data_IF_777062070713
#
_entry.id   IF_777062070713
#
_cell.length_a   1.000
_cell.length_b   1.000
_cell.length_c   1.000
_cell.angle_alpha   90.00
_cell.angle_beta   90.00
_cell.angle_gamma   90.00
#
_symmetry.space_group_name_H-M   'P 1'
#
loop_
_entity.id
_entity.type
_entity.pdbx_description
1 polymer ?
#
# COMPACT_ATOMS: atom_id res chain seq x y z
N UNK A 1 13.74 -8.32 13.76
CA UNK A 1 14.37 -9.12 12.76
C UNK A 1 15.29 -10.50 13.77
N UNK A 2 14.69 -11.53 12.87
CA UNK A 2 15.61 -12.81 13.61
C UNK A 2 16.50 -13.05 12.39
N UNK A 3 15.97 -12.57 10.98
CA UNK A 3 17.36 -12.64 10.05
C UNK A 3 18.28 -12.30 9.92
N UNK A 4 19.95 -12.99 10.05
CA UNK A 4 20.78 -12.33 9.67
C UNK A 4 20.74 -12.27 7.77
N UNK A 5 20.14 -13.05 7.35
CA UNK A 5 20.12 -12.84 5.68
C UNK A 5 18.94 -12.83 5.05
N UNK A 6 19.15 -12.38 4.08
CA UNK A 6 18.10 -11.91 3.53
C UNK A 6 17.92 -12.39 1.68
N UNK A 7 17.62 -13.49 1.08
CA UNK A 7 17.16 -14.02 0.09
C UNK A 7 16.76 -13.63 -1.15
N UNK A 8 16.62 -12.60 -2.17
CA UNK A 8 15.35 -12.20 -2.77
C UNK A 8 15.59 -12.95 -4.08
N UNK A 9 14.34 -13.57 -4.69
CA UNK A 9 14.42 -13.74 -5.67
C UNK A 9 14.04 -13.48 -6.67
N UNK A 10 14.27 -12.48 -8.12
CA UNK A 10 13.74 -11.26 -8.53
C UNK A 10 14.13 -11.44 -10.18
N UNK A 11 12.96 -11.59 -10.72
CA UNK A 11 13.42 -11.84 -12.54
C UNK A 11 14.66 -13.31 -13.01
N UNK A 12 13.98 -13.97 -12.49
CA UNK A 12 15.19 -15.38 -12.02
C UNK A 12 16.83 -15.09 -11.79
N UNK A 13 17.07 -14.44 -11.05
CA UNK A 13 18.19 -13.89 -10.09
C UNK A 13 18.22 -14.00 -8.87
N UNK A 14 19.01 -14.08 -8.21
CA UNK A 14 19.31 -14.64 -6.70
C UNK A 14 19.91 -13.51 -6.22
N UNK A 15 19.12 -12.41 -5.24
CA UNK A 15 20.16 -11.11 -4.49
C UNK A 15 20.82 -11.80 -3.14
N UNK A 16 21.59 -12.27 -2.55
CA UNK A 16 21.65 -11.95 -0.93
C UNK A 16 21.92 -10.73 -0.43
N UNK A 17 21.61 -10.53 0.76
CA UNK A 17 22.00 -9.44 1.34
C UNK A 17 22.08 -9.94 2.80
N UNK A 18 23.04 -9.47 3.30
CA UNK A 18 23.83 -9.58 5.11
C UNK A 18 23.89 -8.67 5.60
N UNK A 19 22.31 -9.08 6.47
CA UNK A 19 21.63 -8.36 7.49
C UNK A 19 19.89 -7.75 7.70
N UNK A 20 19.98 -7.00 8.60
CA UNK A 20 18.29 -6.84 8.77
C UNK A 20 17.26 -6.83 8.18
N UNK A 21 16.14 -6.28 7.69
CA UNK A 21 15.16 -5.87 7.15
C UNK A 21 15.95 -4.81 6.31
N UNK A 22 15.84 -3.62 7.60
CA UNK A 22 15.83 -2.17 6.81
C UNK A 22 17.09 -1.69 6.29
N UNK A 23 18.28 -3.05 6.30
CA UNK A 23 19.41 -2.72 5.39
C UNK A 23 18.98 -3.55 4.43
N UNK A 24 18.31 -4.36 3.78
CA UNK A 24 17.56 -4.79 2.60
C UNK A 24 16.87 -4.35 1.88
N UNK A 25 15.95 -3.09 2.42
CA UNK A 25 15.03 -2.50 1.62
C UNK A 25 16.09 -1.01 1.20
N UNK A 26 17.25 -0.52 2.26
CA UNK A 26 17.98 0.37 1.25
C UNK A 26 19.01 -0.03 0.50
N UNK A 27 19.18 -1.26 0.34
CA UNK A 27 19.79 -2.03 -0.95
C UNK A 27 19.59 -1.91 -1.50
N UNK A 28 18.29 -2.80 -1.65
CA UNK A 28 17.07 -2.99 -2.84
C UNK A 28 17.41 -1.72 -3.35
N UNK A 29 16.81 -0.49 -3.21
CA UNK A 29 16.23 0.91 -3.54
C UNK A 29 18.23 1.12 -3.98
N UNK A 30 18.83 1.60 -3.87
CA UNK A 30 20.11 1.16 -4.02
C UNK A 30 20.24 0.91 -5.60
N UNK A 31 19.85 -0.91 -6.11
CA UNK A 31 20.07 -1.64 -6.60
C UNK A 31 19.13 -1.58 -7.88
N UNK A 32 17.75 -0.69 -7.35
CA UNK A 32 17.16 -0.64 -8.52
C UNK A 32 17.08 0.87 -9.13
N UNK A 33 18.00 2.02 -8.11
CA UNK A 33 18.16 3.34 -8.83
C UNK A 33 19.46 3.42 -10.09
N UNK A 34 20.28 2.16 -9.51
CA UNK A 34 21.18 2.28 -10.58
C UNK A 34 20.95 1.42 -11.34
N UNK A 35 19.85 0.70 -11.67
CA UNK A 35 19.56 -0.54 -12.73
C UNK A 35 18.62 0.71 -13.61
N UNK A 36 17.60 1.52 -13.12
CA UNK A 36 17.11 2.73 -13.98
C UNK A 36 17.82 4.04 -14.57
N UNK A 37 19.04 4.04 -13.84
CA UNK A 37 19.94 4.82 -14.48
C UNK A 37 20.48 4.46 -15.87
N UNK A 38 20.60 3.24 -15.61
CA UNK A 38 21.48 2.21 -16.88
C UNK A 38 20.55 2.24 -17.57
N UNK A 39 19.02 2.00 -17.08
CA UNK A 39 18.61 2.00 -18.60
C UNK A 39 17.91 3.95 -18.83
N UNK A 40 17.99 4.49 -17.97
CA UNK A 40 17.56 6.06 -18.54
C UNK A 40 19.01 6.53 -20.06
N UNK A 41 20.11 5.87 -19.54
CA UNK A 41 20.93 5.86 -20.32
C UNK A 41 21.06 5.46 -21.47
N UNK A 42 20.49 3.86 -21.49
CA UNK A 42 20.10 3.60 -22.33
C UNK A 42 19.35 3.85 -23.46
N UNK A 43 17.94 4.45 -23.11
CA UNK A 43 17.04 5.25 -23.29
C UNK A 43 17.25 6.31 -24.28
N UNK A 44 18.21 7.00 -23.25
CA UNK A 44 19.31 8.20 -24.08
C UNK A 44 19.98 7.84 -25.63
N UNK A 45 20.60 6.95 -25.71
CA UNK A 45 21.46 6.26 -26.57
C UNK A 45 20.32 5.51 -27.78
N UNK A 46 19.75 5.42 -27.07
CA UNK A 46 18.72 4.64 -28.01
C UNK A 46 18.19 5.78 -28.91
N UNK A 47 17.46 6.72 -28.37
CA UNK A 47 16.99 8.13 -29.09
C UNK A 47 17.94 8.86 -30.24
N UNK A 48 18.94 8.70 -29.66
CA UNK A 48 20.26 9.12 -31.10
C UNK A 48 20.63 8.16 -31.89
N UNK A 49 20.13 6.79 -31.34
CA UNK A 49 20.93 5.60 -32.97
C UNK A 49 19.43 5.53 -33.00
N UNK A 50 18.10 6.07 -32.91
CA UNK A 50 16.82 5.94 -33.64
C UNK A 50 16.91 6.69 -34.85
N UNK A 51 17.32 8.18 -34.55
CA UNK A 51 17.60 8.84 -35.67
C UNK A 51 18.64 8.85 -36.63
N UNK A 52 19.23 8.23 -36.63
CA UNK A 52 20.57 7.75 -36.98
C UNK A 52 19.87 6.68 -38.10
N UNK A 53 19.55 5.68 -37.47
CA UNK A 53 18.21 4.42 -38.06
C UNK A 53 17.57 5.20 -39.30
N UNK A 54 16.58 6.16 -38.93
CA UNK A 54 15.65 6.82 -39.73
C UNK A 54 16.39 7.80 -40.68
N UNK A 55 17.48 7.96 -40.61
CA UNK A 55 18.04 8.27 -41.96
C UNK A 55 18.46 7.51 -43.08
N UNK A 56 18.16 5.79 -42.86
CA UNK A 56 18.43 5.36 -43.98
C UNK A 56 20.01 5.21 -44.13
N UNK A 57 21.00 4.73 -43.04
CA UNK A 57 21.84 4.58 -43.80
C UNK A 57 22.71 3.54 -44.65
N UNK A 58 23.02 4.15 -45.45
CA UNK A 58 23.83 3.13 -46.94
C UNK A 58 24.32 2.38 -46.07
N UNK A 59 24.08 0.53 -46.09
CA UNK A 59 24.97 -0.72 -45.95
C UNK A 59 26.04 -0.49 -46.66
N UNK A 60 26.88 0.06 -46.58
CA UNK A 60 28.17 -0.31 -47.16
C UNK A 60 29.54 -0.81 -46.46
N UNK A 61 29.57 -1.32 -44.88
CA UNK A 61 30.58 -1.71 -44.40
C UNK A 61 30.24 -2.28 -43.21
N UNK A 62 31.05 -3.61 -42.86
CA UNK A 62 30.87 -4.19 -41.59
C UNK A 62 30.70 -3.33 -40.13
N UNK A 63 30.82 -2.12 -40.37
CA UNK A 63 30.55 -0.88 -39.20
C UNK A 63 29.16 -0.34 -39.16
N UNK A 64 28.29 -0.61 -40.39
CA UNK A 64 27.00 -0.47 -39.99
C UNK A 64 26.05 -1.67 -39.84
N UNK A 65 26.87 -3.01 -39.69
CA UNK A 65 26.27 -3.96 -39.40
C UNK A 65 26.00 -4.04 -37.63
N UNK A 66 27.67 -4.05 -37.48
CA UNK A 66 27.45 -3.79 -35.85
C UNK A 66 26.62 -2.95 -35.10
N UNK A 67 26.38 -1.70 -35.97
CA UNK A 67 25.69 -0.41 -35.20
C UNK A 67 24.30 -0.68 -35.29
N UNK A 68 23.98 -1.69 -36.31
CA UNK A 68 22.69 -1.87 -36.27
C UNK A 68 22.18 -3.19 -35.07
N UNK A 69 23.16 -3.62 -34.80
CA UNK A 69 23.01 -5.12 -33.89
C UNK A 69 22.86 -4.05 -32.62
N UNK A 70 24.15 -2.92 -32.24
CA UNK A 70 23.58 -3.10 -31.45
C UNK A 70 22.67 -1.59 -30.84
N UNK A 71 22.23 -1.03 -31.76
CA UNK A 71 20.74 -0.63 -31.71
C UNK A 71 19.11 -1.47 -31.17
N UNK A 72 19.45 -2.38 -31.84
CA UNK A 72 18.39 -3.20 -31.22
C UNK A 72 18.60 -3.96 -29.95
N UNK A 73 20.17 -4.48 -29.32
CA UNK A 73 20.51 -4.55 -27.66
C UNK A 73 19.52 -3.44 -26.96
N UNK A 74 20.30 -1.95 -27.47
CA UNK A 74 19.74 -1.22 -26.56
C UNK A 74 18.45 -0.35 -26.76
N UNK A 75 17.83 -0.77 -27.88
CA UNK A 75 16.29 -1.00 -27.83
C UNK A 75 15.48 -2.11 -26.87
N UNK A 76 16.29 -3.56 -26.62
CA UNK A 76 16.04 -4.27 -25.82
C UNK A 76 16.27 -3.69 -24.25
N UNK A 77 17.05 -2.83 -24.17
CA UNK A 77 17.20 -2.30 -22.53
C UNK A 77 16.75 -1.40 -22.41
N UNK A 78 16.17 -0.74 -23.40
CA UNK A 78 15.56 0.90 -23.26
C UNK A 78 14.25 0.19 -23.00
N UNK A 79 13.74 -0.60 -23.18
CA UNK A 79 12.54 -1.22 -23.15
C UNK A 79 12.16 -1.89 -21.51
N UNK A 80 13.10 -2.33 -20.91
CA UNK A 80 13.22 -2.71 -19.67
C UNK A 80 13.16 -1.96 -18.47
N UNK A 81 12.38 -0.93 -18.69
CA UNK A 81 12.17 -0.19 -17.82
C UNK A 81 11.57 -0.52 -16.29
N UNK A 82 12.16 -0.96 -14.98
CA UNK A 82 11.04 -1.06 -13.75
C UNK A 82 10.59 0.40 -13.65
N UNK A 83 9.05 0.45 -14.06
CA UNK A 83 8.55 1.56 -13.24
C UNK A 83 8.69 1.20 -11.79
N UNK A 84 9.04 1.52 -11.23
CA UNK A 84 8.40 1.95 -9.32
C UNK A 84 8.15 3.08 -9.41
N UNK A 85 7.15 2.99 -9.69
CA UNK A 85 6.14 4.43 -9.72
C UNK A 85 6.88 4.88 -8.16
N UNK A 86 7.58 6.04 -8.70
CA UNK A 86 7.75 7.22 -7.69
C UNK A 86 6.53 7.86 -7.67
N UNK A 87 4.95 7.39 -7.07
CA UNK A 87 3.76 8.00 -7.18
C UNK A 87 3.89 8.84 -5.76
N UNK A 88 4.24 10.23 -6.18
CA UNK A 88 4.09 11.09 -5.01
C UNK A 88 2.52 11.40 -5.07
N UNK A 89 1.53 10.56 -4.44
CA UNK A 89 0.14 10.55 -3.77
C UNK A 89 0.30 10.84 -3.02
N UNK A 90 -0.32 11.97 -3.09
CA UNK A 90 -1.49 13.29 -2.36
C UNK A 90 -2.83 12.75 -2.36
N UNK A 91 -3.18 11.66 -2.24
CA UNK A 91 -4.62 11.42 -2.36
C UNK A 91 -5.18 12.34 -1.30
N UNK A 92 -6.40 13.32 -2.26
CA UNK A 92 -7.00 14.31 -1.43
C UNK A 92 -8.02 13.79 -0.43
N UNK A 93 -7.46 13.47 0.85
CA UNK A 93 -8.58 13.41 1.35
C UNK A 93 -9.34 13.88 1.68
N UNK A 94 -10.69 14.10 1.78
CA UNK A 94 -12.11 14.62 2.29
C UNK A 94 -11.90 15.63 3.33
N UNK A 95 -12.34 16.61 3.77
CA UNK A 95 -12.66 17.71 4.21
C UNK A 95 -12.83 16.75 5.87
N UNK A 96 -12.26 17.12 6.67
CA UNK A 96 -11.73 16.25 8.29
C UNK A 96 -12.16 18.06 9.03
N UNK A 97 -13.40 17.82 9.97
CA UNK A 97 -13.83 18.82 10.90
C UNK A 97 -12.38 18.82 11.83
N UNK A 98 -13.15 19.75 12.78
CA UNK A 98 -12.49 20.13 13.96
C UNK A 98 -12.17 18.71 14.92
N UNK A 99 -13.62 18.11 14.64
CA UNK A 99 -13.90 16.77 15.74
C UNK A 99 -13.45 15.53 15.03
N UNK A 100 -12.62 14.92 15.51
CA UNK A 100 -12.48 13.43 15.24
C UNK A 100 -13.27 12.41 15.59
N UNK A 101 -12.57 11.73 16.65
CA UNK A 101 -13.52 11.09 17.34
C UNK A 101 -12.78 11.50 19.16
N UNK A 102 -13.63 11.04 20.06
CA UNK A 102 -13.67 11.80 21.65
C UNK A 102 -14.01 10.29 22.46
N UNK A 103 -13.14 9.92 22.69
CA UNK A 103 -13.63 8.41 24.02
C UNK A 103 -13.48 9.32 25.43
N UNK A 104 -14.90 8.46 26.57
CA UNK A 104 -14.67 9.52 27.91
C UNK A 104 -15.38 8.17 28.45
N UNK A 105 -14.53 7.82 29.44
CA UNK A 105 -14.46 6.77 30.61
C UNK A 105 -14.95 5.16 29.53
N UNK A 106 -14.43 4.91 28.62
CA UNK A 106 -15.37 3.89 28.05
C UNK A 106 -14.18 3.01 28.40
N UNK A 107 -15.75 1.93 28.84
CA UNK A 107 -15.46 1.03 29.35
C UNK A 107 -15.58 -0.76 27.87
N UNK A 108 -14.93 -1.62 28.24
CA UNK A 108 -15.27 -2.43 27.40
C UNK A 108 -14.90 -4.05 27.94
N UNK A 109 -15.55 -4.95 28.35
CA UNK A 109 -15.33 -6.77 29.31
C UNK A 109 -16.31 -7.49 28.13
N UNK A 110 -15.55 -8.44 27.90
CA UNK A 110 -16.10 -9.88 27.36
C UNK A 110 -16.23 -10.67 28.49
N UNK A 111 -17.33 -11.62 28.64
CA UNK A 111 -17.66 -12.59 29.78
C UNK A 111 -17.12 -14.04 28.39
N UNK A 112 -16.44 -14.62 29.16
CA UNK A 112 -16.42 -16.08 27.95
C UNK A 112 -17.44 -16.96 28.83
N UNK A 113 -18.31 -17.42 27.72
CA UNK A 113 -19.78 -18.14 27.38
C UNK A 113 -19.39 -19.57 27.92
N UNK A 114 -18.48 -19.87 28.11
CA UNK A 114 -17.88 -21.19 28.37
C UNK A 114 -17.11 -21.47 30.04
N UNK A 115 -16.07 -20.52 30.49
CA UNK A 115 -15.89 -20.25 31.73
C UNK A 115 -16.08 -19.34 32.19
N UNK A 116 -16.94 -18.53 32.07
CA UNK A 116 -17.15 -17.36 32.79
C UNK A 116 -16.45 -15.91 33.05
N UNK A 117 -15.21 -16.53 32.96
CA UNK A 117 -13.77 -15.51 32.79
C UNK A 117 -14.41 -13.94 32.59
N UNK A 118 -14.24 -13.06 33.08
CA UNK A 118 -14.48 -11.80 32.82
C UNK A 118 -12.72 -11.21 32.24
N UNK A 119 -12.68 -10.82 30.90
CA UNK A 119 -12.02 -10.31 29.92
C UNK A 119 -12.20 -8.86 30.14
N UNK A 120 -11.09 -8.18 30.18
CA UNK A 120 -11.63 -6.68 29.93
C UNK A 120 -10.45 -6.42 29.16
N UNK A 121 -11.08 -5.77 27.59
CA UNK A 121 -10.51 -4.57 27.31
C UNK A 121 -10.15 -3.38 27.05
N UNK A 122 -11.13 -2.76 27.55
CA UNK A 122 -10.73 -1.42 27.98
C UNK A 122 -11.75 -0.47 29.59
N UNK A 123 -10.88 -0.05 30.16
CA UNK A 123 -10.85 0.26 31.53
C UNK A 123 -10.90 1.54 31.62
N UNK A 124 -12.16 2.13 31.68
CA UNK A 124 -12.07 4.02 31.93
C UNK A 124 -11.24 4.60 31.08
N UNK A 125 -10.83 4.76 29.65
CA UNK A 125 -10.02 5.04 28.37
C UNK A 125 -10.92 5.81 27.80
N UNK A 126 -9.73 6.92 28.20
CA UNK A 126 -10.03 8.64 27.83
C UNK A 126 -9.16 9.10 26.79
N UNK A 127 -9.47 9.41 25.48
CA UNK A 127 -8.75 9.87 24.24
C UNK A 127 -9.31 10.57 23.72
N UNK A 128 -9.13 11.78 23.17
CA UNK A 128 -8.99 12.58 22.42
C UNK A 128 -8.68 12.17 20.93
N UNK A 129 -8.58 12.09 19.63
CA UNK A 129 -7.93 11.81 18.84
C UNK A 129 -7.32 13.13 18.00
N UNK A 130 -6.46 13.60 17.76
CA UNK A 130 -5.94 15.06 16.76
C UNK A 130 -6.45 14.55 15.71
N UNK A 131 -6.82 16.13 14.69
CA UNK A 131 -6.48 16.13 13.44
C UNK A 131 -5.20 15.53 12.71
N UNK A 132 -5.17 14.85 11.73
CA UNK A 132 -4.21 14.09 11.32
C UNK A 132 -3.41 13.58 11.75
N UNK A 133 -3.61 13.11 12.93
CA UNK A 133 -2.99 12.10 14.29
C UNK A 133 -3.12 10.72 13.41
N UNK A 134 -1.48 10.32 13.67
CA UNK A 134 -1.37 9.09 13.37
C UNK A 134 -0.59 7.92 14.34
N UNK A 135 -2.09 7.43 14.78
CA UNK A 135 -1.70 6.29 15.71
C UNK A 135 -1.40 5.07 15.72
N UNK A 136 -0.24 4.37 16.05
CA UNK A 136 0.12 2.99 16.00
C UNK A 136 -0.41 2.71 17.05
N UNK A 137 -1.15 1.43 16.88
CA UNK A 137 -1.37 0.44 18.07
C UNK A 137 -0.58 -0.81 18.07
N UNK A 138 0.29 -0.96 18.99
CA UNK A 138 1.06 -2.28 19.54
C UNK A 138 0.42 -3.16 20.51
N UNK A 139 0.53 -4.16 20.62
CA UNK A 139 0.10 -5.46 21.75
C UNK A 139 0.04 -6.84 21.15
N UNK A 140 0.36 -8.03 22.22
CA UNK A 140 -0.15 -8.86 21.91
C UNK A 140 -1.14 -9.64 21.09
N UNK A 141 -1.36 -10.55 20.71
CA UNK A 141 -2.28 -11.64 19.69
C UNK A 141 -3.54 -11.51 21.11
N UNK A 142 -4.92 -10.71 21.10
CA UNK A 142 -5.35 -11.32 21.78
C UNK A 142 -5.78 -10.04 22.78
N UNK A 143 -5.07 -9.21 23.09
CA UNK A 143 -5.20 -8.20 23.75
C UNK A 143 -6.36 -7.03 23.72
N UNK A 144 -7.16 -7.09 22.74
CA UNK A 144 -7.99 -6.48 22.29
C UNK A 144 -8.34 -5.27 21.01
N UNK A 145 -6.81 -5.35 20.31
CA UNK A 145 -6.94 -4.27 19.30
C UNK A 145 -8.23 -4.31 18.07
N UNK A 146 -8.37 -5.43 17.88
CA UNK A 146 -9.30 -5.69 16.74
C UNK A 146 -11.36 -5.23 17.37
N UNK A 147 -10.81 -5.44 19.09
CA UNK A 147 -11.93 -5.03 19.46
C UNK A 147 -12.15 -3.35 19.86
N UNK A 148 -10.94 -2.63 20.09
CA UNK A 148 -10.49 -1.13 20.06
C UNK A 148 -11.17 -0.55 18.41
N UNK A 149 -10.96 -1.37 17.41
CA UNK A 149 -11.54 -1.04 16.08
C UNK A 149 -13.08 -1.06 15.97
N UNK A 150 -13.32 -2.24 16.49
CA UNK A 150 -14.81 -2.03 16.07
C UNK A 150 -15.44 -1.55 17.18
N UNK A 151 -15.46 -0.80 18.38
CA UNK A 151 -15.86 -0.48 19.34
C UNK A 151 -15.66 0.87 18.40
N UNK A 152 -14.86 1.44 17.75
CA UNK A 152 -14.82 2.60 17.11
C UNK A 152 -15.72 2.74 15.71
N UNK A 153 -15.83 1.58 15.34
CA UNK A 153 -16.60 1.56 14.21
C UNK A 153 -18.02 1.73 14.34
N UNK A 154 -18.50 0.97 15.58
CA UNK A 154 -19.89 1.27 16.17
C UNK A 154 -20.01 -0.36 15.75
N UNK A 155 -19.61 -1.40 15.27
CA UNK A 155 -19.68 -2.34 15.56
C UNK A 155 -20.36 -3.64 16.45
N UNK A 156 -19.39 -2.84 17.21
CA UNK A 156 -19.69 -3.43 18.50
C UNK A 156 -20.22 -2.32 20.03
N UNK A 157 -21.19 -2.43 20.76
CA UNK A 157 -21.20 -1.67 21.43
C UNK A 157 -20.61 -1.74 23.05
N UNK A 158 -20.71 -0.29 23.61
CA UNK A 158 -19.68 0.11 24.80
C UNK A 158 -20.58 -0.54 25.93
N UNK A 159 -19.71 -0.76 27.10
CA UNK A 159 -20.39 -1.61 28.58
C UNK A 159 -20.86 -0.56 29.11
N UNK A 160 -19.93 0.79 29.21
CA UNK A 160 -20.01 2.18 29.85
C UNK A 160 -19.04 3.13 29.08
N UNK A 161 -19.79 4.47 29.16
CA UNK A 161 -19.12 5.46 28.70
C UNK A 161 -19.52 5.89 27.23
N UNK A 162 -18.99 6.92 26.69
CA UNK A 162 -19.59 7.50 25.39
C UNK A 162 -18.07 7.70 24.39
N UNK A 163 -18.80 7.61 23.27
CA UNK A 163 -17.74 7.33 21.84
C UNK A 163 -18.25 8.08 20.57
N UNK A 164 -17.80 9.57 21.01
CA UNK A 164 -17.85 10.35 20.36
C UNK A 164 -17.52 10.51 18.59
N UNK A 165 -18.05 10.44 17.36
CA UNK A 165 -16.78 10.45 16.50
C UNK A 165 -17.76 11.78 15.51
N UNK A 166 -16.86 12.32 15.04
CA UNK A 166 -17.21 13.73 13.77
C UNK A 166 -17.94 13.17 12.98
N UNK A 167 -19.45 13.65 12.72
CA UNK A 167 -19.64 13.90 11.53
C UNK A 167 -19.44 13.66 10.08
N UNK A 168 -18.18 14.63 9.85
CA UNK A 168 -17.79 14.34 9.04
C UNK A 168 -16.29 13.12 8.70
N UNK A 169 -15.94 12.48 9.55
CA UNK A 169 -15.54 11.15 9.39
C UNK A 169 -15.83 10.61 8.81
N UNK A 170 -14.79 10.10 7.55
CA UNK A 170 -15.38 8.76 6.77
C UNK A 170 -13.87 7.71 6.82
N UNK A 171 -14.80 6.74 7.24
CA UNK A 171 -13.75 5.69 7.80
C UNK A 171 -13.21 4.69 6.16
N UNK A 172 -12.31 4.55 6.07
CA UNK A 172 -11.73 3.66 5.64
C UNK A 172 -11.02 2.47 6.12
N UNK A 173 -11.57 1.32 6.40
CA UNK A 173 -11.23 0.30 7.00
C UNK A 173 -10.50 -1.07 6.34
N UNK A 174 -9.27 -0.88 6.45
CA UNK A 174 -8.82 -2.97 5.84
C UNK A 174 -8.87 -3.76 7.27
N UNK A 175 -9.56 -4.64 6.71
CA UNK A 175 -9.77 -5.74 7.78
C UNK A 175 -9.35 -6.69 7.36
N UNK A 176 -8.14 -7.34 8.32
CA UNK A 176 -7.48 -8.68 8.42
C UNK A 176 -8.39 -10.05 7.90
N UNK A 177 -9.43 -10.17 7.87
CA UNK A 177 -10.39 -11.03 7.32
C UNK A 177 -10.61 -10.99 5.55
N UNK A 178 -10.30 -9.82 5.39
CA UNK A 178 -10.48 -9.20 3.46
C UNK A 178 -11.78 -9.09 2.96
N UNK A 179 -12.29 -8.90 2.20
CA UNK A 179 -13.36 -8.71 1.06
C UNK A 179 -13.66 -9.91 0.68
N UNK A 180 -14.88 -10.54 0.86
CA UNK A 180 -15.54 -11.88 -0.39
C UNK A 180 -15.88 -10.54 -1.30
N UNK A 181 -15.42 -10.94 -2.44
CA UNK A 181 -16.01 -10.28 -3.98
C UNK A 181 -16.67 -11.52 -4.79
N UNK A 182 -17.22 -10.60 -5.22
CA UNK A 182 -18.40 -11.23 -6.55
C UNK A 182 -17.38 -12.27 -7.71
N UNK A 183 -16.92 -13.19 -7.78
CA UNK A 183 -16.63 -14.05 -8.45
C UNK A 183 -16.62 -14.14 -10.00
N UNK A 184 -17.96 -13.77 -10.71
CA UNK A 184 -18.47 -13.18 -11.70
C UNK A 184 -17.54 -11.69 -12.15
N UNK A 185 -17.23 -10.90 -11.45
CA UNK A 185 -16.24 -9.68 -11.55
C UNK A 185 -14.87 -9.85 -11.93
N UNK A 186 -14.43 -8.86 -13.39
CA UNK A 186 -13.50 -8.49 -13.18
C UNK A 186 -12.86 -7.38 -12.12
N UNK A 187 -11.34 -7.38 -11.61
CA UNK A 187 -10.11 -6.57 -11.14
C UNK A 187 -10.90 -5.04 -11.04
N UNK A 188 -10.53 -4.71 -12.57
CA UNK A 188 -11.10 -3.42 -12.96
C UNK A 188 -12.59 -3.31 -12.84
N UNK A 189 -14.01 -4.06 -12.53
CA UNK A 189 -15.40 -3.39 -12.91
C UNK A 189 -15.34 -3.44 -11.05
N UNK A 190 -14.98 -4.27 -10.44
CA UNK A 190 -14.95 -4.39 -8.95
C UNK A 190 -14.45 -2.70 -8.32
N UNK A 191 -13.26 -1.97 -9.16
CA UNK A 191 -12.55 -0.80 -8.26
C UNK A 191 -13.38 0.47 -9.48
N UNK A 192 -14.13 0.22 -10.66
CA UNK A 192 -14.59 1.24 -11.46
C UNK A 192 -15.96 1.42 -10.63
N UNK A 193 -17.00 0.47 -9.99
CA UNK A 193 -17.80 0.40 -9.34
C UNK A 193 -18.02 1.09 -8.14
N UNK A 194 -16.67 1.33 -7.58
CA UNK A 194 -16.51 2.51 -6.47
C UNK A 194 -16.35 3.54 -6.72
N UNK A 195 -15.33 4.30 -7.82
CA UNK A 195 -15.13 5.15 -8.34
C UNK A 195 -14.13 4.44 -10.04
N UNK A 196 -14.44 5.46 -11.18
CA UNK A 196 -13.99 5.92 -12.07
C UNK A 196 -12.69 6.69 -12.08
N UNK A 197 -12.31 7.60 -11.59
CA UNK A 197 -11.74 8.50 -11.36
C UNK A 197 -11.52 8.98 -9.43
N UNK A 198 -9.89 9.05 -8.70
CA UNK A 198 -10.04 9.09 -7.79
C UNK A 198 -8.85 10.94 -8.13
N UNK A 199 -9.66 11.81 -7.05
CA UNK A 199 -8.92 12.62 -6.84
C UNK A 199 -7.67 13.04 -6.10
N UNK A 200 -6.20 12.88 -6.86
CA UNK A 200 -4.76 12.97 -6.24
C UNK A 200 -4.69 14.45 -5.55
N UNK A 201 -6.08 15.17 -5.57
CA UNK A 201 -5.23 16.80 -4.96
C UNK A 201 -4.42 17.59 -6.38
N UNK A 202 -4.41 19.08 -5.98
CA UNK A 202 -3.88 19.93 -6.72
C UNK A 202 -4.41 19.56 -8.35
N UNK A 203 -5.82 19.36 -8.69
CA UNK A 203 -6.25 19.10 -9.63
C UNK A 203 -6.00 17.98 -10.42
N UNK A 204 -5.16 17.22 -9.82
CA UNK A 204 -4.81 15.48 -10.34
C UNK A 204 -5.68 14.76 -9.91
N UNK A 205 -5.99 14.05 -11.59
CA UNK A 205 -6.93 12.97 -11.47
C UNK A 205 -6.32 11.82 -11.48
N UNK A 206 -6.47 10.46 -11.27
CA UNK A 206 -6.27 9.16 -11.38
C UNK A 206 -7.42 8.17 -12.19
N UNK A 207 -7.23 7.80 -12.89
CA UNK A 207 -8.51 6.71 -13.36
C UNK A 207 -8.08 4.95 -12.74
N UNK A 208 -9.47 4.53 -12.13
CA UNK A 208 -9.40 3.34 -11.79
C UNK A 208 -7.81 2.51 -12.22
N UNK A 209 -7.68 2.20 -13.57
CA UNK A 209 -6.83 1.93 -14.14
C UNK A 209 -5.37 1.63 -13.37
N UNK A 210 -4.99 3.18 -13.56
CA UNK A 210 -3.64 3.86 -13.25
C UNK A 210 -4.10 3.58 -11.74
N UNK A 211 -4.78 3.61 -11.33
CA UNK A 211 -4.37 3.23 -9.28
C UNK A 211 -4.33 1.24 -9.31
N UNK A 212 -4.62 1.29 -10.03
CA UNK A 212 -4.37 -0.66 -10.03
C UNK A 212 -2.98 -0.84 -10.46
N UNK A 213 -2.77 0.10 -11.57
CA UNK A 213 -1.14 -0.20 -11.90
C UNK A 213 -0.04 0.22 -10.92
N UNK A 214 -0.53 1.42 -9.74
CA UNK A 214 0.18 1.68 -8.94
C UNK A 214 0.62 0.36 -7.92
N UNK A 215 -0.57 0.00 -7.61
CA UNK A 215 -1.37 -1.06 -6.69
C UNK A 215 -0.36 -2.21 -7.19
N UNK A 216 0.71 -2.30 -8.55
CA UNK A 216 0.65 -3.69 -9.27
C UNK A 216 0.21 -4.53 -10.20
N UNK A 217 -0.99 -4.23 -10.44
CA UNK A 217 -1.94 -4.93 -10.95
C UNK A 217 -1.86 -4.69 -12.00
N UNK A 218 -0.95 -5.29 -13.30
CA UNK A 218 -0.72 -5.54 -15.27
C UNK A 218 -1.72 -5.13 -15.36
N UNK A 219 -2.35 -4.40 -17.00
CA UNK A 219 -2.70 -4.03 -17.58
C UNK A 219 -3.75 -5.63 -18.10
N UNK A 220 -2.83 -6.89 -18.32
CA UNK A 220 -3.76 -7.95 -18.45
C UNK A 220 -4.78 -8.27 -16.70
N UNK A 221 -4.06 -8.07 -15.74
CA UNK A 221 -4.41 -9.11 -14.84
C UNK A 221 -5.51 -8.02 -14.28
N UNK A 222 -5.79 -6.55 -14.36
CA UNK A 222 -7.13 -6.12 -14.34
C UNK A 222 -8.55 -6.70 -15.39
N UNK A 223 -8.21 -6.87 -15.90
CA UNK A 223 -9.37 -7.79 -17.02
C UNK A 223 -9.66 -9.08 -16.38
N UNK A 224 -8.75 -10.07 -15.80
CA UNK A 224 -8.97 -10.98 -15.40
C UNK A 224 -10.08 -11.15 -14.24
N UNK A 225 -11.09 -12.14 -14.35
CA UNK A 225 -11.94 -12.26 -13.19
C UNK A 225 -11.04 -12.79 -11.54
N UNK A 226 -11.95 -11.87 -10.89
CA UNK A 226 -10.91 -11.99 -9.31
C UNK A 226 -11.43 -13.31 -8.72
N UNK A 227 -11.37 -14.41 -9.44
CA UNK A 227 -11.15 -15.75 -8.66
C UNK A 227 -10.61 -16.45 -9.02
N UNK A 228 -9.43 -15.97 -9.85
CA UNK A 228 -8.28 -16.19 -10.54
C UNK A 228 -7.28 -15.46 -9.63
N UNK A 229 -7.50 -14.23 -8.78
CA UNK A 229 -6.91 -13.97 -7.89
C UNK A 229 -5.81 -14.97 -6.90
N UNK A 230 -4.56 -14.91 -6.65
CA UNK A 230 -4.04 -15.37 -5.67
C UNK A 230 -4.76 -14.87 -4.04
N UNK A 231 -4.08 -15.33 -3.36
CA UNK A 231 -4.78 -14.45 -2.05
C UNK A 231 -4.01 -13.12 -1.63
N UNK A 232 -2.68 -13.29 -1.86
CA UNK A 232 -2.05 -11.75 -1.92
C UNK A 232 -2.93 -10.62 -2.31
N UNK A 233 -2.99 -11.64 -4.21
CA UNK A 233 -3.47 -10.43 -4.90
C UNK A 233 -5.15 -10.17 -4.50
N UNK A 234 -5.68 -10.76 -4.26
CA UNK A 234 -7.13 -10.29 -3.56
C UNK A 234 -6.76 -9.27 -1.90
N UNK A 235 -6.15 -9.70 -1.75
CA UNK A 235 -5.94 -8.67 -0.20
C UNK A 235 -5.19 -7.14 -0.70
N UNK A 236 -4.44 -7.45 -1.36
CA UNK A 236 -3.95 -5.88 -2.77
C UNK A 236 -5.20 -5.60 -3.05
N UNK A 237 -6.38 -5.90 -3.99
CA UNK A 237 -7.32 -5.57 -4.71
C UNK A 237 -8.68 -4.92 -3.23
N UNK A 238 -8.10 -5.59 -2.47
CA UNK A 238 -8.72 -5.27 -1.15
C UNK A 238 -8.60 -3.69 -0.60
N UNK A 239 -7.14 -3.77 -0.13
CA UNK A 239 -6.42 -2.68 -0.11
C UNK A 239 -7.08 -1.35 -0.97
N UNK A 240 -6.83 -1.39 -2.17
CA UNK A 240 -7.03 -0.98 -3.58
C UNK A 240 -8.99 -0.45 -3.56
N UNK A 241 -9.77 -0.85 -3.14
CA UNK A 241 -11.09 -0.59 -2.96
C UNK A 241 -10.89 0.06 -1.63
N UNK A 242 -11.00 -0.01 -0.53
CA UNK A 242 -10.71 0.72 0.42
C UNK A 242 -9.85 1.65 0.56
N UNK A 243 -9.02 2.38 -0.57
CA UNK A 243 -8.21 3.66 -0.86
C UNK A 243 -9.01 4.59 -1.62
N UNK A 244 -9.91 3.86 -2.47
CA UNK A 244 -10.73 4.22 -4.02
C UNK A 244 -11.41 5.13 -3.57
N UNK A 245 -12.24 4.76 -1.92
CA UNK A 245 -12.73 5.77 -1.34
C UNK A 245 -12.54 6.70 -1.13
N UNK A 246 -11.54 7.44 -1.15
CA UNK A 246 -11.06 8.52 -0.61
C UNK A 246 -11.56 8.66 0.96
N UNK A 247 -11.16 7.53 2.11
CA UNK A 247 -11.23 8.24 3.28
C UNK A 247 -10.31 9.39 4.10
N UNK A 248 -11.26 9.44 4.71
CA UNK A 248 -10.47 10.52 5.16
C UNK A 248 -9.78 10.41 6.96
N UNK A 249 -10.59 9.07 7.17
CA UNK A 249 -9.56 8.18 8.57
C UNK A 249 -9.74 6.99 8.07
N UNK A 250 -8.59 6.44 7.86
CA UNK A 250 -8.04 5.26 7.60
C UNK A 250 -7.49 4.26 8.59
N UNK A 251 -8.15 3.30 9.01
CA UNK A 251 -7.96 1.90 9.56
C UNK A 251 -7.60 0.64 8.71
N UNK A 252 -6.12 0.58 9.51
CA UNK A 252 -5.28 -0.65 8.96
C UNK A 252 -5.35 -1.66 9.82
N UNK A 253 -5.79 -2.63 9.93
CA UNK A 253 -5.85 -4.08 10.56
C UNK A 253 -4.65 -5.14 10.57
N UNK A 254 -3.30 -5.33 11.00
CA UNK A 254 -2.16 -6.44 10.71
C UNK A 254 -2.09 -6.04 9.15
N UNK A 255 -2.06 -5.11 7.99
CA UNK A 255 -1.79 -5.21 6.65
C UNK A 255 -0.30 -5.77 6.62
N UNK A 256 0.19 -6.20 7.06
CA UNK A 256 1.84 -6.34 7.03
C UNK A 256 1.59 -8.05 6.71
N UNK A 257 0.64 -8.83 7.42
CA UNK A 257 0.43 -10.59 7.21
C UNK A 257 0.21 -10.86 6.35
N UNK A 258 -0.69 -10.41 5.41
CA UNK A 258 -0.94 -10.61 3.95
C UNK A 258 -0.58 -9.73 2.57
N UNK A 259 0.33 -8.81 2.40
CA UNK A 259 0.62 -8.10 1.54
C UNK A 259 2.29 -8.22 1.36
N UNK A 260 2.61 -8.93 0.10
CA UNK A 260 4.12 -8.80 -0.53
C UNK A 260 4.67 -7.37 -0.42
N UNK A 261 5.87 -7.59 -0.04
CA UNK A 261 6.61 -6.62 0.37
C UNK A 261 6.95 -5.25 -0.83
N UNK A 262 6.73 -5.42 -2.16
CA UNK A 262 6.39 -4.36 -3.48
C UNK A 262 5.19 -3.76 -3.20
N UNK A 263 3.92 -4.65 -2.53
CA UNK A 263 2.86 -3.72 -2.41
C UNK A 263 2.84 -3.08 -0.46
N UNK A 264 3.51 -3.08 0.39
CA UNK A 264 3.84 -2.67 1.13
C UNK A 264 4.89 -1.84 1.24
N UNK A 265 5.76 -2.06 0.23
CA UNK A 265 6.72 -0.89 -0.12
C UNK A 265 5.35 0.89 -0.85
N UNK A 266 4.95 0.13 -1.65
CA UNK A 266 3.45 1.16 -1.97
C UNK A 266 2.30 1.90 -1.33
N UNK A 267 2.24 0.79 -0.35
CA UNK A 267 1.41 1.40 0.89
C UNK A 267 1.96 2.27 2.12
N UNK A 268 3.53 2.02 2.15
CA UNK A 268 4.27 3.40 3.55
C UNK A 268 3.97 4.43 2.19
N UNK A 269 4.74 4.21 1.29
CA UNK A 269 4.71 5.78 0.12
C UNK A 269 3.35 6.05 0.54
N UNK A 270 2.11 5.33 -0.04
CA UNK A 270 0.86 6.04 0.13
C UNK A 270 0.24 6.76 1.68
N UNK A 271 0.49 5.74 2.54
CA UNK A 271 0.27 6.59 4.14
C UNK A 271 1.38 7.37 4.43
N UNK A 272 2.93 8.24 4.06
CA UNK A 272 3.20 8.72 4.18
C UNK A 272 2.75 10.16 3.40
N UNK A 273 2.35 10.15 2.88
CA UNK A 273 1.60 11.82 1.87
C UNK A 273 -0.01 11.59 2.44
N UNK A 274 -0.60 10.61 3.32
CA UNK A 274 -1.67 10.47 2.62
C UNK A 274 -2.34 11.91 4.22
N UNK A 275 -3.09 12.53 3.89
CA UNK A 275 -3.24 14.12 4.51
C UNK A 275 -4.84 13.84 5.06
N UNK A 276 -4.72 12.41 5.65
CA UNK A 276 -5.62 12.31 6.67
C UNK A 276 -5.16 11.36 8.13
N UNK A 277 -6.43 11.38 8.95
CA UNK A 277 -6.21 10.66 10.23
C UNK A 277 -5.87 9.46 9.87
N UNK A 278 -5.08 8.37 10.61
CA UNK A 278 -4.61 7.06 10.59
C UNK A 278 -4.54 6.02 12.21
N UNK A 279 -5.37 5.00 12.11
CA UNK A 279 -5.19 4.20 12.56
C UNK A 279 -4.12 2.65 12.49
N UNK A 280 -3.00 2.40 12.83
CA UNK A 280 -2.35 1.15 11.91
C UNK A 280 -2.44 0.31 13.46
N UNK A 281 -2.68 -0.94 13.38
CA UNK A 281 -2.28 -1.95 13.68
C UNK A 281 -1.58 -2.85 13.42
N UNK A 282 -0.30 -3.27 13.89
CA UNK A 282 0.64 -3.48 13.24
C UNK A 282 2.16 -4.41 14.50
N UNK A 283 2.69 -6.01 14.32
CA UNK A 283 3.35 -6.30 14.85
C UNK A 283 4.55 -5.72 14.08
N UNK A 284 4.40 -5.19 12.82
CA UNK A 284 5.57 -4.84 12.26
C UNK A 284 6.08 -3.57 12.46
N UNK A 285 6.72 -3.44 13.98
CA UNK A 285 7.94 -2.22 14.11
C UNK A 285 8.39 -1.39 13.05
N UNK A 286 8.57 -1.55 12.18
CA UNK A 286 9.32 -0.65 11.20
C UNK A 286 8.11 -0.25 10.24
N UNK A 287 7.20 -0.49 9.87
CA UNK A 287 6.40 -0.05 9.43
C UNK A 287 5.33 1.03 10.42
N UNK A 288 5.35 0.87 11.47
CA UNK A 288 4.51 1.44 12.38
C UNK A 288 5.00 2.89 13.05
N UNK A 289 6.95 2.47 12.99
CA UNK A 289 7.67 3.23 13.45
C UNK A 289 8.05 4.46 12.08
N UNK A 290 8.11 4.23 10.65
CA UNK A 290 7.83 5.39 9.85
C UNK A 290 6.59 6.01 9.39
N UNK A 291 5.36 5.50 9.70
CA UNK A 291 4.43 6.30 9.53
C UNK A 291 3.79 6.61 10.74
N UNK A 292 3.98 6.36 11.79
CA UNK A 292 2.70 6.94 12.92
C UNK A 292 3.46 7.90 13.94
N UNK A 293 2.49 8.90 14.45
CA UNK A 293 3.21 10.15 15.07
C UNK A 293 3.47 9.30 16.72
N UNK A 294 2.49 8.63 17.36
CA UNK A 294 2.80 8.05 18.60
C UNK A 294 2.02 6.94 18.64
N UNK A 295 1.94 6.03 19.88
CA UNK A 295 1.72 4.54 20.06
C UNK A 295 0.83 4.77 21.25
N UNK A 296 -0.32 3.43 20.99
CA UNK A 296 -1.11 3.15 22.27
C UNK A 296 -0.31 1.58 22.56
N UNK A 297 0.09 1.37 23.24
CA UNK A 297 0.33 0.08 23.75
C UNK A 297 -0.44 -0.34 24.68
#
# INVERSE_FOLDING_TARGET
>A
SVCTDIIELDEHHLYSYHGNYAYYVEKRAERIEAQNAEVEKARNLYRTELEWMRRMPQARAHKAQYRIDNFYELEKKAKQQRTEVDVRLAVKSGYIGNKIFEAKEVCKTYISPITGEKKVILRNFNYVFSRYEKLGIIGKNGTGKSTFIKLLLGEVPLDSGSWDVGATIRFGYYAQTGLQFDAGKKVIDIVRDIAEVVDLGNGQKMTASQFLQMFLFSPNQQYDYVEKLSGGERQRLHLCTVLMRSPNFLILDEPTNDLDLPTLTVLENFLLQFQGSLIIVSHDRYLVNKVADCLLV
#
